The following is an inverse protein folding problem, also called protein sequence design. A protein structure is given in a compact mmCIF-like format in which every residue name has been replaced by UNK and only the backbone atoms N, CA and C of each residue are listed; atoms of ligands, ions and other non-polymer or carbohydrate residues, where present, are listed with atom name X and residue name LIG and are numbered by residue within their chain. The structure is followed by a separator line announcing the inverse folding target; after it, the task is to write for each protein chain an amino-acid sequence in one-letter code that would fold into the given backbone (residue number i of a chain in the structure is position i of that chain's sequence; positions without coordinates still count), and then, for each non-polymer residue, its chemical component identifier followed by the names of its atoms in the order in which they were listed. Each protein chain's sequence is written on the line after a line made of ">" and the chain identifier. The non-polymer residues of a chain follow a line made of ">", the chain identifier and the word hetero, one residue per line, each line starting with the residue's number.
data_IF_479664463202
#
_entry.id   IF_479664463202
#
_cell.length_a   1.000
_cell.length_b   1.000
_cell.length_c   1.000
_cell.angle_alpha   90.00
_cell.angle_beta   90.00
_cell.angle_gamma   90.00
#
_symmetry.space_group_name_H-M   'P 1'
#
loop_
_entity.id
_entity.type
_entity.pdbx_description
1 polymer ?
#
# COMPACT_ATOMS: atom_id res chain seq x y z
N UNK A 1 -19.02 7.81 -5.81
CA UNK A 1 -18.25 8.78 -6.16
C UNK A 1 -17.18 8.01 -7.43
N UNK A 2 -17.11 6.69 -7.21
CA UNK A 2 -16.33 6.21 -8.18
C UNK A 2 -16.95 5.70 -9.14
N UNK A 3 -18.65 5.20 -8.92
CA UNK A 3 -19.65 5.14 -10.05
C UNK A 3 -20.23 6.54 -10.74
N UNK A 4 -19.72 7.41 -10.14
CA UNK A 4 -20.28 8.58 -11.09
C UNK A 4 -18.88 9.17 -12.13
N UNK A 5 -17.98 8.80 -12.09
CA UNK A 5 -16.80 9.12 -12.98
C UNK A 5 -17.17 8.07 -14.08
N UNK A 6 -17.08 8.59 -15.03
CA UNK A 6 -16.73 8.67 -16.79
C UNK A 6 -15.93 7.07 -16.86
N UNK A 7 -16.33 6.45 -17.54
CA UNK A 7 -15.62 5.33 -18.40
C UNK A 7 -14.74 5.84 -19.13
N UNK A 8 -13.05 5.33 -18.92
CA UNK A 8 -11.85 5.62 -19.70
C UNK A 8 -11.63 6.94 -19.48
N UNK A 9 -11.63 7.62 -18.46
CA UNK A 9 -11.27 8.98 -18.05
C UNK A 9 -10.32 9.04 -17.16
N UNK A 10 -10.06 8.06 -16.87
CA UNK A 10 -8.34 7.59 -15.70
C UNK A 10 -7.62 7.57 -16.49
N UNK A 11 -6.06 7.96 -16.59
CA UNK A 11 -5.17 7.49 -17.18
C UNK A 11 -4.13 6.24 -16.36
N UNK A 12 -3.80 6.90 -14.86
CA UNK A 12 -3.22 5.93 -13.89
C UNK A 12 -4.02 5.71 -12.60
N UNK A 13 -4.02 4.60 -12.43
CA UNK A 13 -4.39 4.59 -10.23
C UNK A 13 -2.94 4.65 -9.92
N UNK A 14 -2.79 4.91 -8.42
CA UNK A 14 -2.13 4.93 -7.49
C UNK A 14 -2.31 5.07 -6.38
N UNK A 15 -2.32 3.86 -5.73
CA UNK A 15 -3.41 3.74 -4.54
C UNK A 15 -2.29 2.75 -3.45
N UNK A 16 -3.23 3.17 -2.23
CA UNK A 16 -2.75 2.35 -0.74
C UNK A 16 -3.50 2.30 -0.04
N UNK A 17 -4.77 0.65 -0.38
CA UNK A 17 -6.25 0.79 0.23
C UNK A 17 -5.54 -0.15 2.11
N UNK A 18 -6.65 -0.33 2.45
CA UNK A 18 -6.02 -0.67 4.19
C UNK A 18 -5.88 -2.30 4.13
N UNK A 19 -4.88 -2.43 4.83
CA UNK A 19 -4.59 -4.30 4.28
C UNK A 19 -5.18 -5.04 5.54
N UNK A 20 -5.69 -4.51 6.80
CA UNK A 20 -6.51 -4.55 8.09
C UNK A 20 -7.57 -4.24 7.94
N UNK A 21 -8.63 -5.17 7.66
CA UNK A 21 -10.14 -4.86 7.89
C UNK A 21 -10.51 -4.89 9.38
N UNK A 22 -9.63 -5.30 10.34
CA UNK A 22 -10.25 -5.57 11.59
C UNK A 22 -9.78 -4.36 12.03
N UNK A 23 -10.96 -3.33 12.61
CA UNK A 23 -11.17 -1.92 13.53
C UNK A 23 -12.12 -0.96 12.41
N UNK A 24 -11.94 -1.17 10.88
CA UNK A 24 -12.49 -0.77 9.76
C UNK A 24 -13.61 -0.14 10.40
N UNK A 25 -14.51 -0.86 11.77
CA UNK A 25 -15.72 -0.67 11.44
C UNK A 25 -16.03 0.48 12.94
N UNK A 26 -14.94 0.94 13.73
CA UNK A 26 -15.17 1.43 14.77
C UNK A 26 -14.26 2.94 14.59
N UNK A 27 -13.50 3.00 14.27
CA UNK A 27 -11.93 3.75 14.55
C UNK A 27 -11.91 4.88 13.47
N UNK A 28 -11.96 4.12 12.32
CA UNK A 28 -11.91 4.57 10.64
C UNK A 28 -13.32 5.66 10.86
N UNK A 29 -14.30 5.30 11.17
CA UNK A 29 -15.40 6.80 10.77
C UNK A 29 -15.89 7.44 12.27
N UNK A 30 -14.64 7.31 12.88
CA UNK A 30 -14.69 8.54 14.10
C UNK A 30 -13.53 9.11 14.09
N UNK A 31 -12.75 9.06 13.05
CA UNK A 31 -11.00 9.84 13.00
C UNK A 31 -10.33 9.49 14.04
N UNK A 32 -10.46 9.65 15.21
CA UNK A 32 -9.70 8.98 15.79
C UNK A 32 -8.64 7.44 16.16
N UNK A 33 -7.77 7.66 15.57
CA UNK A 33 -6.69 6.40 15.14
C UNK A 33 -6.33 6.25 16.80
N UNK A 34 -6.98 4.70 16.62
CA UNK A 34 -7.91 4.00 17.77
C UNK A 34 -5.99 4.01 18.74
N UNK A 35 -6.52 4.29 20.07
CA UNK A 35 -5.07 4.43 20.89
C UNK A 35 -5.22 2.75 20.45
N UNK A 36 -3.60 2.00 20.26
CA UNK A 36 -3.73 0.69 20.06
C UNK A 36 -3.58 0.28 21.68
N UNK A 37 -4.25 -0.68 21.72
CA UNK A 37 -5.00 -1.02 23.23
C UNK A 37 -3.57 -1.81 23.14
N UNK A 38 -3.20 -2.12 23.93
CA UNK A 38 -1.80 -2.94 24.58
C UNK A 38 -2.45 -4.19 24.98
N UNK A 39 -3.08 -4.63 24.35
CA UNK A 39 -4.26 -6.11 24.69
C UNK A 39 -3.62 -6.60 23.88
N UNK A 40 -2.86 -7.58 24.45
CA UNK A 40 -2.03 -8.92 23.95
C UNK A 40 -3.18 -10.21 24.04
N UNK A 41 -4.05 -10.71 23.00
CA UNK A 41 -4.91 -11.68 22.83
C UNK A 41 -4.36 -12.87 21.95
N UNK A 42 -4.05 -13.72 23.07
CA UNK A 42 -3.77 -14.90 22.98
C UNK A 42 -1.97 -14.59 23.09
N UNK A 43 -1.25 -13.57 23.95
CA UNK A 43 0.31 -13.51 24.29
C UNK A 43 0.53 -13.13 23.04
N UNK A 44 -0.42 -12.16 21.58
CA UNK A 44 0.62 -11.63 20.87
C UNK A 44 0.32 -10.30 20.38
N UNK A 45 0.38 -9.64 20.44
CA UNK A 45 0.19 -7.68 20.44
C UNK A 45 -0.81 -7.67 19.04
N UNK A 46 -1.83 -7.15 19.18
CA UNK A 46 -2.43 -6.99 18.24
C UNK A 46 -1.97 -6.32 17.09
N UNK A 47 -2.61 -7.51 16.01
CA UNK A 47 -1.83 -7.28 14.82
C UNK A 47 -0.71 -8.08 14.12
N UNK A 48 -0.74 -8.98 14.98
CA UNK A 48 0.59 -10.33 15.09
C UNK A 48 -0.17 -11.28 15.03
N UNK A 49 -1.75 -10.99 15.13
CA UNK A 49 -2.38 -12.29 15.12
C UNK A 49 -2.77 -12.99 13.81
N UNK A 50 -2.38 -14.25 13.18
CA UNK A 50 -2.66 -14.67 12.06
C UNK A 50 -4.09 -14.77 11.72
N UNK A 51 -4.81 -14.22 10.87
CA UNK A 51 -6.26 -14.58 10.71
C UNK A 51 -5.94 -15.17 9.72
N UNK A 52 -6.57 -16.23 8.92
CA UNK A 52 -6.67 -17.12 7.85
C UNK A 52 -7.71 -15.97 6.91
N UNK A 53 -8.52 -15.84 7.18
CA UNK A 53 -9.61 -15.29 6.64
C UNK A 53 -9.23 -13.61 5.99
N UNK A 54 -8.13 -13.21 6.60
CA UNK A 54 -7.92 -11.40 6.45
C UNK A 54 -7.93 -11.64 4.93
N UNK A 55 -7.07 -12.20 4.01
CA UNK A 55 -6.42 -12.08 2.76
C UNK A 55 -8.16 -12.18 2.20
N UNK A 56 -9.00 -13.26 2.03
CA UNK A 56 -9.92 -13.55 1.77
C UNK A 56 -11.35 -12.11 1.90
N UNK A 57 -11.23 -11.69 3.08
CA UNK A 57 -11.86 -10.14 3.55
C UNK A 57 -11.37 -9.20 2.78
N UNK A 58 -10.33 -8.85 2.39
CA UNK A 58 -9.59 -7.93 1.52
C UNK A 58 -10.04 -8.31 0.42
N UNK A 59 -10.09 -9.23 -0.06
CA UNK A 59 -10.31 -9.62 -1.90
C UNK A 59 -11.62 -9.00 -1.68
N UNK A 60 -12.95 -9.70 -0.79
CA UNK A 60 -14.06 -9.43 -1.12
C UNK A 60 -14.23 -8.01 -0.91
N UNK A 61 -13.68 -7.49 -0.07
CA UNK A 61 -13.81 -5.64 -0.25
C UNK A 61 -13.27 -4.82 -1.51
N UNK A 62 -12.24 -5.46 -1.82
CA UNK A 62 -11.83 -4.74 -3.14
C UNK A 62 -11.78 -5.43 -4.27
N UNK A 63 -13.42 -6.06 -4.46
CA UNK A 63 -13.33 -6.62 -5.71
C UNK A 63 -14.51 -5.61 -6.33
N UNK A 64 -15.26 -5.20 -5.77
CA UNK A 64 -16.22 -3.81 -6.40
C UNK A 64 -15.83 -2.82 -6.84
N UNK A 65 -14.49 -2.44 -5.93
CA UNK A 65 -13.60 -1.25 -6.23
C UNK A 65 -12.87 -1.49 -7.41
N UNK A 66 -12.49 -2.81 -7.53
CA UNK A 66 -11.15 -3.16 -8.96
C UNK A 66 -12.31 -2.90 -10.14
N UNK A 67 -13.72 -3.43 -9.92
CA UNK A 67 -14.34 -3.48 -11.22
C UNK A 67 -14.66 -1.85 -11.34
N UNK A 68 -15.17 -1.18 -10.48
CA UNK A 68 -15.02 0.51 -10.70
C UNK A 68 -13.52 0.88 -11.78
N UNK A 69 -12.36 0.50 -10.59
CA UNK A 69 -10.95 1.15 -11.50
C UNK A 69 -10.86 0.72 -12.65
N UNK A 70 -11.33 -0.89 -12.78
CA UNK A 70 -11.20 -1.52 -14.45
C UNK A 70 -12.07 -0.43 -15.57
N UNK A 71 -13.44 -0.22 -14.83
CA UNK A 71 -14.05 0.93 -16.15
C UNK A 71 -13.30 2.02 -15.90
N UNK A 72 -13.12 2.43 -15.27
CA UNK A 72 -12.68 4.29 -15.13
C UNK A 72 -11.47 4.78 -16.08
N UNK A 73 -10.18 3.34 -15.71
CA UNK A 73 -9.02 3.39 -16.39
C UNK A 73 -9.59 3.18 -17.78
N UNK A 74 -8.19 4.32 -18.86
CA UNK A 74 -8.29 4.14 -20.22
C UNK A 74 -7.92 2.92 -20.54
N UNK A 75 -7.89 2.07 -21.98
CA UNK A 75 -7.66 1.29 -22.16
C UNK A 75 -5.71 1.00 -22.38
N UNK A 76 -5.08 0.19 -21.51
CA UNK A 76 -3.67 0.26 -21.55
C UNK A 76 -3.36 1.12 -20.49
N UNK A 77 -4.59 1.76 -19.38
CA UNK A 77 -3.54 2.47 -18.33
C UNK A 77 -3.61 1.66 -17.45
N UNK A 78 -3.13 1.91 -16.17
CA UNK A 78 -2.03 1.27 -15.19
C UNK A 78 -2.61 1.37 -13.83
N UNK A 79 -3.38 0.59 -13.06
CA UNK A 79 -3.19 0.14 -11.87
C UNK A 79 -1.50 0.30 -10.86
N UNK A 80 -1.61 0.63 -10.17
CA UNK A 80 0.00 0.76 -9.22
C UNK A 80 -0.63 0.62 -7.47
N UNK A 81 -1.31 -0.71 -6.71
CA UNK A 81 -1.49 -0.73 -5.59
C UNK A 81 -0.81 -1.09 -4.42
N UNK A 82 -0.55 -0.92 -3.42
CA UNK A 82 0.26 -0.91 -2.34
C UNK A 82 -0.02 -2.34 -1.75
N UNK A 83 0.42 -2.90 -1.34
CA UNK A 83 0.08 -4.63 -0.26
C UNK A 83 1.25 -4.27 0.89
N UNK A 84 0.82 -5.10 2.26
CA UNK A 84 1.44 -5.88 2.68
C UNK A 84 1.75 -7.32 2.10
N UNK A 85 3.16 -7.75 1.82
CA UNK A 85 3.67 -8.93 0.92
C UNK A 85 3.06 -9.93 1.24
N UNK A 86 2.33 -10.33 2.36
CA UNK A 86 1.51 -12.02 3.05
C UNK A 86 0.34 -11.35 2.12
N UNK A 87 -0.37 -10.44 1.85
CA UNK A 87 -1.71 -10.19 1.09
C UNK A 87 -1.76 -9.66 -0.93
N UNK A 88 -0.37 -9.70 -0.46
CA UNK A 88 -0.37 -8.91 -2.56
C UNK A 88 -1.06 -10.20 -3.54
N UNK A 89 -0.84 -11.40 -2.96
CA UNK A 89 -1.70 -12.57 -3.71
C UNK A 89 -3.25 -12.16 -3.40
N UNK A 90 -3.76 -11.63 -3.03
CA UNK A 90 -5.33 -11.31 -3.11
C UNK A 90 -5.81 -10.43 -3.58
N UNK A 91 -4.83 -9.10 -3.64
CA UNK A 91 -5.43 -7.98 -4.03
C UNK A 91 -4.66 -8.37 -5.91
N UNK A 92 -3.97 -9.17 -6.39
CA UNK A 92 -3.57 -9.78 -7.60
C UNK A 92 -5.32 -10.40 -7.97
N UNK A 93 -5.69 -11.65 -7.17
CA UNK A 93 -6.57 -12.12 -7.60
C UNK A 93 -7.92 -11.48 -7.97
N UNK A 94 -7.68 -10.18 -6.95
CA UNK A 94 -9.06 -9.29 -7.44
C UNK A 94 -9.09 -7.98 -8.37
N UNK A 95 -7.91 -7.85 -8.55
CA UNK A 95 -7.91 -7.42 -10.16
C UNK A 95 -7.46 -8.19 -11.12
N UNK A 96 -7.61 -9.09 -11.18
CA UNK A 96 -7.55 -9.94 -12.25
C UNK A 96 -8.95 -10.68 -12.63
N UNK A 97 -9.51 -10.98 -11.59
CA UNK A 97 -10.79 -11.25 -11.86
C UNK A 97 -11.82 -9.82 -12.01
N UNK A 98 -11.21 -8.82 -11.83
CA UNK A 98 -12.25 -7.40 -12.60
C UNK A 98 -11.78 -7.63 -14.07
N UNK A 99 -10.64 -7.95 -14.49
CA UNK A 99 -10.89 -8.49 -15.76
C UNK A 99 -8.70 -7.35 -16.03
N UNK A 100 -7.97 -7.10 -15.53
CA UNK A 100 -6.58 -6.52 -15.61
C UNK A 100 -5.98 -7.86 -15.70
N UNK A 101 -4.95 -7.15 -16.79
CA UNK A 101 -3.66 -7.78 -16.73
C UNK A 101 -2.60 -7.78 -15.73
N UNK A 102 -2.05 -8.95 -14.99
CA UNK A 102 -1.06 -8.51 -14.21
C UNK A 102 0.21 -8.50 -14.61
N UNK A 103 0.65 -6.95 -14.42
CA UNK A 103 2.06 -7.03 -15.37
C UNK A 103 3.67 -7.35 -14.47
N UNK A 104 3.36 -7.04 -13.47
CA UNK A 104 4.77 -7.20 -12.39
C UNK A 104 4.22 -7.18 -10.82
N UNK A 105 5.35 -7.40 -10.25
CA UNK A 105 5.10 -6.99 -9.02
C UNK A 105 6.22 -6.39 -8.47
N UNK A 106 6.26 -4.61 -7.74
CA UNK A 106 7.40 -4.54 -7.54
C UNK A 106 7.62 -4.51 -5.96
N UNK A 107 8.79 -4.38 -5.20
CA UNK A 107 9.42 -4.23 -4.21
C UNK A 107 9.72 -2.49 -3.81
N UNK A 108 9.19 -1.93 -3.23
CA UNK A 108 9.63 -0.65 -2.65
C UNK A 108 10.10 -1.09 -1.28
N UNK A 109 11.45 -1.20 -1.19
CA UNK A 109 12.56 -1.44 -0.70
C UNK A 109 12.73 -0.24 0.59
N UNK A 110 12.99 -0.60 1.77
CA UNK A 110 13.47 0.33 2.92
C UNK A 110 14.46 -0.04 3.61
N UNK A 111 15.70 0.70 4.55
CA UNK A 111 16.35 -0.13 5.19
C UNK A 111 16.21 0.80 6.09
N UNK A 112 15.98 2.42 6.88
CA UNK A 112 15.67 2.47 7.90
C UNK A 112 14.53 2.12 8.48
N UNK A 113 14.34 2.20 9.76
CA UNK A 113 13.42 1.84 10.75
C UNK A 113 12.04 0.94 10.61
N UNK A 114 13.27 -0.04 10.16
CA UNK A 114 12.54 -1.45 10.30
C UNK A 114 12.74 -2.44 11.47
N UNK A 115 11.98 -2.63 12.12
CA UNK A 115 11.44 -3.35 13.33
C UNK A 115 11.34 -5.08 13.27
N UNK A 116 12.59 -5.58 14.02
CA UNK A 116 12.61 -7.05 14.32
C UNK A 116 11.07 -7.24 15.23
N UNK A 117 10.41 -7.45 14.94
CA UNK A 117 8.93 -8.01 15.52
C UNK A 117 9.23 -9.46 16.29
N UNK A 118 9.91 -10.03 15.64
CA UNK A 118 9.95 -11.69 16.22
C UNK A 118 10.00 -11.22 18.28
N UNK A 119 9.52 -12.28 18.89
CA UNK A 119 9.46 -12.70 20.12
C UNK A 119 10.65 -13.35 20.47
N UNK A 120 11.32 -13.70 21.26
CA UNK A 120 12.07 -14.71 22.26
C UNK A 120 10.85 -15.70 22.93
N UNK A 121 11.09 -16.43 22.66
CA UNK A 121 10.57 -17.73 23.43
C UNK A 121 10.64 -17.97 24.86
N UNK A 122 11.49 -17.35 25.66
CA UNK A 122 12.44 -16.96 26.95
C UNK A 122 10.89 -16.45 27.52
N UNK A 123 10.26 -14.96 26.70
CA UNK A 123 9.33 -14.48 27.27
C UNK A 123 7.67 -15.22 27.34
N UNK A 124 7.78 -16.40 26.49
CA UNK A 124 6.19 -17.29 26.79
C UNK A 124 6.91 -18.59 27.51
N UNK A 125 8.46 -18.94 27.75
CA UNK A 125 8.54 -20.04 28.50
C UNK A 125 8.27 -19.38 30.29
N UNK A 126 8.34 -18.26 30.55
CA UNK A 126 8.54 -17.85 31.99
C UNK A 126 7.28 -17.56 32.23
N UNK A 127 6.40 -17.31 30.89
CA UNK A 127 4.60 -17.50 31.27
C UNK A 127 3.76 -18.74 32.14
N UNK A 128 4.72 -19.84 31.34
CA UNK A 128 4.26 -20.90 31.67
C UNK A 128 4.05 -21.46 32.92
N UNK A 129 2.66 -21.24 33.65
CA UNK A 129 2.46 -21.66 35.33
C UNK A 129 2.42 -22.89 35.46
N UNK A 130 2.80 -24.09 35.10
CA UNK A 130 2.42 -25.63 35.26
C UNK A 130 3.70 -26.13 35.11
N UNK A 131 4.87 -24.99 34.64
CA UNK A 131 6.34 -25.61 34.59
C UNK A 131 6.85 -24.89 35.23
N UNK A 132 7.73 -26.11 36.46
CA UNK A 132 8.73 -26.35 37.49
C UNK A 132 9.81 -24.98 36.59
N UNK A 133 10.22 -24.12 37.63
CA UNK A 133 11.42 -23.18 37.26
C UNK A 133 12.87 -23.48 36.82
N UNK A 134 13.44 -25.18 37.49
CA UNK A 134 14.70 -25.54 36.51
C UNK A 134 14.12 -26.12 35.35
N UNK A 135 13.10 -26.26 34.66
CA UNK A 135 12.37 -26.81 33.28
C UNK A 135 12.55 -25.74 32.40
N UNK A 136 12.09 -24.54 33.24
CA UNK A 136 12.04 -23.39 32.37
C UNK A 136 12.72 -22.94 32.26
N UNK A 137 14.46 -22.95 32.78
CA UNK A 137 15.80 -22.87 32.51
C UNK A 137 16.29 -23.34 31.96
N UNK A 138 16.11 -24.78 31.81
CA UNK A 138 16.37 -25.60 31.15
C UNK A 138 15.82 -25.66 29.75
N UNK A 139 14.46 -25.22 29.12
CA UNK A 139 13.80 -24.98 28.02
C UNK A 139 14.57 -23.85 27.67
N UNK A 140 14.42 -22.65 28.17
CA UNK A 140 15.24 -21.23 27.90
C UNK A 140 16.47 -21.45 27.07
N UNK A 141 17.43 -22.33 27.85
CA UNK A 141 18.44 -22.63 27.10
C UNK A 141 18.78 -23.45 26.01
N UNK A 142 17.84 -24.40 25.94
CA UNK A 142 17.91 -25.24 25.08
C UNK A 142 17.33 -24.27 23.61
N UNK A 143 15.80 -23.31 23.83
CA UNK A 143 15.57 -22.60 22.94
C UNK A 143 15.98 -21.20 22.49
N UNK A 144 17.61 -21.13 23.40
CA UNK A 144 18.34 -19.77 23.21
C UNK A 144 18.27 -19.60 21.40
N UNK A 145 18.03 -18.17 21.13
CA UNK A 145 18.06 -17.71 19.57
C UNK A 145 16.79 -18.35 18.90
N UNK A 146 15.95 -18.91 19.55
CA UNK A 146 14.37 -19.22 18.77
C UNK A 146 13.56 -18.03 19.00
N UNK A 147 13.30 -17.71 18.09
CA UNK A 147 11.47 -16.70 18.41
C UNK A 147 10.51 -17.00 17.19
N UNK A 148 9.85 -16.14 17.74
CA UNK A 148 8.32 -16.21 16.81
C UNK A 148 8.76 -15.72 15.40
N UNK A 149 7.95 -16.52 13.96
CA UNK A 149 8.72 -16.33 12.69
C UNK A 149 8.29 -15.77 12.34
N UNK A 150 8.75 -14.30 12.00
CA UNK A 150 8.34 -12.87 12.50
C UNK A 150 9.75 -12.53 11.60
N UNK A 151 10.59 -12.07 10.45
CA UNK A 151 11.90 -11.49 9.82
C UNK A 151 11.21 -9.83 10.20
N UNK A 152 12.39 -9.24 9.46
CA UNK A 152 12.72 -7.82 10.06
C UNK A 152 11.76 -7.28 8.76
N UNK A 153 10.49 -7.39 8.30
CA UNK A 153 10.02 -6.60 7.42
C UNK A 153 10.55 -5.24 6.33
N UNK A 154 11.84 -5.43 5.13
CA UNK A 154 12.40 -3.97 4.63
C UNK A 154 11.70 -4.18 3.48
N UNK A 155 10.36 -4.04 3.00
CA UNK A 155 9.62 -3.89 1.46
C UNK A 155 7.77 -3.93 1.76
N UNK A 156 7.54 -3.31 1.23
CA UNK A 156 6.37 -3.45 0.62
C UNK A 156 5.98 -3.91 -0.51
N UNK A 157 5.31 -4.45 -1.22
CA UNK A 157 4.75 -4.94 -2.20
C UNK A 157 3.72 -4.36 -2.84
N UNK A 158 4.03 -4.11 -4.19
CA UNK A 158 2.95 -3.02 -5.46
C UNK A 158 2.91 -3.85 -6.76
N UNK A 159 1.80 -4.35 -6.26
CA UNK A 159 1.01 -5.02 -7.65
C UNK A 159 1.14 -3.75 -8.89
N UNK A 160 1.43 -4.35 -10.13
CA UNK A 160 1.36 -3.46 -11.41
C UNK A 160 0.25 -4.56 -11.90
N UNK A 161 -0.78 -3.33 -12.43
CA UNK A 161 -1.82 -4.19 -13.30
C UNK A 161 -2.36 -3.30 -14.42
N UNK A 162 -2.63 -3.44 -15.56
CA UNK A 162 -2.83 -3.01 -16.65
C UNK A 162 -4.27 -3.18 -17.09
N UNK A 163 -4.84 -2.23 -17.92
CA UNK A 163 -6.07 -2.22 -18.01
C UNK A 163 -6.24 -2.70 -19.88
N UNK A 164 -6.15 -4.07 -20.48
CA UNK A 164 -5.49 -4.62 -21.79
C UNK A 164 -5.94 -3.13 -22.57
N UNK A 165 -4.98 -3.37 -23.48
CA UNK A 165 -4.80 -2.18 -24.54
C UNK A 165 -5.79 -2.54 -25.55
N UNK A 166 -6.32 -1.58 -26.85
CA UNK A 166 -6.58 -1.89 -27.93
C UNK A 166 -5.63 -2.19 -28.95
N UNK A 167 -5.96 -3.03 -29.98
CA UNK A 167 -4.77 -3.19 -30.84
C UNK A 167 -3.22 -3.33 -30.25
N UNK A 168 -1.98 -2.26 -31.37
CA UNK A 168 -1.00 -2.29 -31.10
C UNK A 168 -0.48 -1.09 -29.66
N UNK A 169 0.55 -1.85 -29.05
CA UNK A 169 1.17 -0.61 -28.15
C UNK A 169 0.93 0.67 -28.86
N UNK A 170 1.26 1.03 -30.01
CA UNK A 170 1.17 2.10 -30.95
C UNK A 170 0.07 2.79 -31.07
N UNK A 171 -0.88 1.83 -31.61
CA UNK A 171 -2.28 2.34 -31.74
C UNK A 171 -3.03 2.87 -30.04
N UNK A 172 -2.93 1.77 -29.16
CA UNK A 172 -3.61 2.25 -28.08
C UNK A 172 -2.74 3.50 -27.57
N UNK A 173 -1.63 4.04 -27.62
CA UNK A 173 -1.07 5.04 -27.33
C UNK A 173 -1.26 6.19 -27.90
N UNK A 174 -1.39 6.20 -29.36
CA UNK A 174 -2.39 7.31 -30.19
C UNK A 174 -3.37 7.52 -30.34
N UNK A 175 -4.51 6.52 -29.34
CA UNK A 175 -5.97 7.03 -29.10
C UNK A 175 -6.05 7.83 -27.60
N UNK A 176 -5.17 6.41 -26.90
CA UNK A 176 -5.37 7.02 -25.64
C UNK A 176 -4.55 7.33 -24.65
N UNK A 177 -3.10 7.95 -25.05
CA UNK A 177 -1.81 8.28 -24.26
C UNK A 177 -1.81 7.58 -23.13
N UNK A 178 -2.03 6.11 -23.03
CA UNK A 178 -1.39 5.12 -21.98
C UNK A 178 -0.82 3.81 -22.54
N UNK A 179 -0.30 3.13 -21.92
CA UNK A 179 -0.09 1.59 -21.89
C UNK A 179 1.54 1.60 -22.44
N UNK A 180 2.81 2.48 -22.04
CA UNK A 180 3.85 2.67 -22.49
C UNK A 180 4.24 3.17 -21.07
N UNK A 181 5.54 2.94 -20.97
CA UNK A 181 6.40 3.65 -19.66
C UNK A 181 7.45 4.34 -20.12
N UNK A 182 8.13 5.54 -19.31
CA UNK A 182 8.82 6.71 -19.71
C UNK A 182 10.42 6.02 -19.06
N UNK A 183 10.79 5.28 -19.67
CA UNK A 183 12.03 4.84 -19.39
C UNK A 183 13.07 5.67 -18.92
N UNK A 184 12.85 6.71 -19.43
CA UNK A 184 14.30 7.93 -18.72
C UNK A 184 13.67 8.30 -17.57
N UNK A 185 12.61 7.85 -16.60
CA UNK A 185 12.46 8.49 -15.07
C UNK A 185 13.09 7.53 -14.32
N UNK A 186 14.36 7.72 -13.60
CA UNK A 186 15.25 6.78 -12.68
C UNK A 186 14.95 7.01 -11.42
N UNK A 187 15.24 6.31 -10.64
CA UNK A 187 15.78 6.67 -9.33
C UNK A 187 16.96 7.10 -8.78
N UNK A 188 17.60 6.49 -9.21
CA UNK A 188 19.20 6.28 -9.26
C UNK A 188 19.96 6.02 -10.45
N UNK A 189 19.60 6.66 -11.68
CA UNK A 189 19.90 7.42 -12.83
C UNK A 189 20.57 5.99 -13.94
N UNK A 190 20.05 4.82 -13.32
CA UNK A 190 20.14 3.55 -14.16
C UNK A 190 18.81 3.58 -14.51
N UNK A 191 18.16 2.71 -15.15
CA UNK A 191 17.17 2.08 -16.34
C UNK A 191 15.85 2.08 -14.80
N UNK A 192 14.72 2.11 -15.22
CA UNK A 192 13.68 1.57 -13.92
C UNK A 192 13.67 0.48 -13.58
N UNK A 193 13.46 -0.13 -12.32
CA UNK A 193 14.09 -1.34 -11.58
C UNK A 193 13.02 -1.87 -10.97
N UNK A 194 12.46 -3.19 -10.72
CA UNK A 194 11.41 -3.40 -9.89
C UNK A 194 11.48 -3.70 -8.04
N UNK A 195 13.06 -3.64 -8.23
CA UNK A 195 12.91 -2.50 -6.92
C UNK A 195 13.72 -1.57 -6.59
N UNK A 196 12.85 -0.94 -5.77
CA UNK A 196 12.91 0.89 -5.65
C UNK A 196 13.22 0.65 -3.91
N UNK A 197 14.37 1.50 -3.64
CA UNK A 197 14.57 1.99 -2.53
C UNK A 197 14.80 2.99 -2.50
N UNK A 198 13.75 3.36 -1.65
CA UNK A 198 13.60 5.29 -1.00
C UNK A 198 12.98 4.84 0.44
N UNK A 199 13.65 5.44 1.53
CA UNK A 199 13.27 5.87 2.84
C UNK A 199 12.04 6.05 3.36
N UNK A 200 11.37 5.43 4.27
CA UNK A 200 9.83 6.30 5.19
C UNK A 200 10.35 7.15 5.50
N UNK A 201 9.19 8.32 5.48
CA UNK A 201 9.44 9.85 5.48
C UNK A 201 9.50 9.74 7.07
N UNK A 202 9.71 10.56 7.64
CA UNK A 202 9.83 10.91 9.34
C UNK A 202 8.31 11.53 9.36
N UNK A 203 8.18 10.47 10.77
CA UNK A 203 6.76 10.14 10.97
C UNK A 203 6.60 11.82 11.83
N UNK A 204 7.46 12.69 12.06
CA UNK A 204 7.13 13.72 13.59
C UNK A 204 6.81 14.55 12.17
N UNK A 205 6.76 15.05 11.23
CA UNK A 205 6.23 15.65 9.82
C UNK A 205 4.93 15.80 9.56
N UNK A 206 4.29 14.52 9.85
CA UNK A 206 2.58 14.65 9.31
C UNK A 206 1.61 13.86 10.44
N UNK A 207 1.92 15.08 11.69
CA UNK A 207 0.77 15.21 12.59
C UNK A 207 0.39 13.63 12.91
N UNK A 208 0.62 12.55 12.94
CA UNK A 208 0.44 11.23 13.29
C UNK A 208 -0.17 10.14 12.52
N UNK A 209 -0.33 10.87 11.21
CA UNK A 209 -0.55 10.04 9.93
C UNK A 209 0.55 8.65 10.00
N UNK A 210 -0.03 7.52 10.53
CA UNK A 210 0.57 5.98 10.64
C UNK A 210 1.28 5.47 9.44
N UNK A 211 1.11 5.91 8.20
CA UNK A 211 1.45 4.77 7.48
C UNK A 211 1.78 5.75 5.76
N UNK A 212 2.24 7.25 5.70
CA UNK A 212 2.44 7.63 4.81
C UNK A 212 3.53 7.38 3.60
N UNK A 213 3.51 7.33 2.64
CA UNK A 213 4.23 6.94 1.84
C UNK A 213 5.19 8.12 1.29
N UNK A 214 6.45 7.48 1.24
CA UNK A 214 7.15 8.82 0.61
C UNK A 214 6.80 9.33 -0.84
N UNK A 215 6.77 10.69 -1.16
CA UNK A 215 6.42 11.39 -1.98
C UNK A 215 7.16 11.25 -2.79
N UNK A 216 8.68 11.09 -2.96
CA UNK A 216 9.57 10.95 -3.84
C UNK A 216 9.30 9.65 -4.65
N UNK A 217 8.37 8.29 -3.96
CA UNK A 217 8.32 6.85 -4.68
C UNK A 217 7.19 7.30 -5.29
N UNK A 218 6.15 7.98 -4.55
CA UNK A 218 5.09 8.46 -5.37
C UNK A 218 4.77 8.81 -6.65
N UNK A 219 5.89 9.97 -6.81
CA UNK A 219 6.24 10.37 -7.62
C UNK A 219 6.59 9.95 -9.12
N UNK A 220 7.87 9.10 -8.47
CA UNK A 220 8.30 8.17 -9.75
C UNK A 220 7.77 7.32 -10.59
N UNK A 221 6.67 6.86 -9.78
CA UNK A 221 5.70 5.85 -10.12
C UNK A 221 4.95 6.55 -10.95
N UNK A 222 4.41 7.79 -10.64
CA UNK A 222 3.68 9.21 -11.41
C UNK A 222 4.06 9.15 -12.74
N UNK A 223 5.71 9.79 -12.82
CA UNK A 223 6.52 9.64 -13.81
C UNK A 223 6.73 8.66 -14.79
N UNK A 224 6.74 7.44 -14.24
CA UNK A 224 7.15 6.62 -14.82
C UNK A 224 6.13 6.02 -15.79
N UNK A 225 4.67 5.83 -15.21
CA UNK A 225 3.44 5.54 -15.91
C UNK A 225 2.36 6.40 -16.29
N UNK A 226 2.65 7.97 -16.71
CA UNK A 226 2.38 8.74 -17.13
C UNK A 226 2.96 9.63 -17.72
N UNK A 227 2.15 11.16 -18.49
CA UNK A 227 2.75 11.87 -18.88
C UNK A 227 1.91 13.41 -18.52
N UNK A 228 2.45 14.18 -18.78
CA UNK A 228 2.31 15.38 -17.95
C UNK A 228 0.76 16.06 -18.22
N UNK A 229 -0.06 16.47 -17.49
CA UNK A 229 -1.50 16.96 -17.64
C UNK A 229 -2.03 15.79 -17.79
N UNK A 230 -1.93 14.59 -17.71
CA UNK A 230 -2.79 12.95 -17.13
C UNK A 230 -3.42 13.44 -16.10
N UNK A 231 -4.31 12.82 -15.80
CA UNK A 231 -5.26 12.29 -14.58
C UNK A 231 -4.58 10.90 -13.48
N UNK A 232 -4.36 11.14 -12.42
CA UNK A 232 -3.63 10.29 -11.32
C UNK A 232 -5.10 9.87 -10.18
N UNK A 233 -5.56 8.77 -10.40
CA UNK A 233 -6.75 8.44 -9.07
C UNK A 233 -6.28 8.17 -8.11
N UNK A 234 -6.48 8.32 -7.03
CA UNK A 234 -6.69 7.52 -6.16
C UNK A 234 -7.29 7.57 -4.93
N UNK A 235 -7.86 6.41 -5.26
CA UNK A 235 -9.59 6.00 -4.52
C UNK A 235 -9.69 5.68 -2.69
N UNK A 236 -8.26 5.67 -2.28
CA UNK A 236 -7.61 5.83 -0.92
C UNK A 236 -6.92 6.68 -0.30
N UNK A 237 -6.96 8.12 -0.41
CA UNK A 237 -6.03 9.23 -0.92
C UNK A 237 -5.47 9.47 0.77
N UNK A 238 -6.34 9.22 1.82
CA UNK A 238 -5.51 9.17 3.27
C UNK A 238 -4.88 10.56 3.38
N UNK A 239 -3.59 10.74 3.76
CA UNK A 239 -3.29 11.94 4.07
C UNK A 239 -2.46 12.78 2.64
N UNK A 240 -2.93 12.18 1.14
CA UNK A 240 -2.69 12.85 0.05
C UNK A 240 -1.45 12.77 -0.62
N UNK A 241 -0.64 12.26 -0.20
CA UNK A 241 0.76 11.61 -0.74
C UNK A 241 0.87 11.74 -2.40
N UNK A 242 0.01 10.60 -3.21
CA UNK A 242 -0.39 10.72 -4.46
C UNK A 242 -1.05 11.98 -4.68
N UNK A 243 -2.01 12.88 -4.70
CA UNK A 243 -1.69 14.12 -4.91
C UNK A 243 -1.04 15.19 -4.90
N UNK A 244 -0.01 14.72 -3.97
CA UNK A 244 0.92 16.06 -3.80
C UNK A 244 2.25 15.04 -4.89
N UNK A 245 2.58 14.53 -4.88
CA UNK A 245 3.17 13.54 -5.69
C UNK A 245 2.66 13.99 -7.25
N UNK A 246 1.50 13.82 -7.81
CA UNK A 246 0.84 14.23 -9.06
C UNK A 246 1.31 15.66 -9.66
N UNK A 247 0.90 16.64 -8.37
CA UNK A 247 0.97 18.08 -8.64
C UNK A 247 2.52 17.97 -9.04
N UNK A 248 3.60 17.72 -8.03
CA UNK A 248 5.11 18.38 -8.73
C UNK A 248 5.20 17.67 -9.53
N UNK A 249 5.01 16.43 -9.84
CA UNK A 249 5.09 15.79 -11.26
C UNK A 249 4.15 16.55 -12.80
N UNK A 250 3.46 17.49 -12.23
CA UNK A 250 2.36 18.33 -12.96
C UNK A 250 1.41 17.76 -14.19
N UNK A 251 1.02 16.44 -13.00
CA UNK A 251 -0.54 15.86 -13.94
C UNK A 251 -1.44 16.62 -12.73
N UNK A 252 -2.76 16.30 -13.04
CA UNK A 252 -4.19 16.25 -12.19
C UNK A 252 -4.17 14.97 -11.64
N UNK A 253 -4.79 15.54 -10.11
CA UNK A 253 -5.03 13.89 -9.50
C UNK A 253 -6.54 14.05 -9.26
N UNK A 254 -7.37 13.42 -8.88
CA UNK A 254 -8.53 12.89 -8.21
C UNK A 254 -8.16 12.07 -7.42
N UNK A 255 -8.52 12.47 -6.13
CA UNK A 255 -8.38 11.75 -4.61
C UNK A 255 -9.82 11.79 -3.59
N UNK A 256 -10.13 10.76 -3.43
CA UNK A 256 -11.06 10.06 -2.80
C UNK A 256 -10.66 9.33 -1.08
N UNK A 257 -11.80 9.71 -0.22
CA UNK A 257 -11.93 9.41 1.15
C UNK A 257 -13.07 9.27 1.90
N UNK A 258 -13.31 8.33 2.75
CA UNK A 258 -14.52 8.58 3.32
C UNK A 258 -14.39 9.32 4.85
N UNK A 259 -13.07 9.46 4.97
CA UNK A 259 -13.07 10.24 6.20
C UNK A 259 -12.61 11.96 5.83
N UNK A 260 -13.57 12.84 6.03
CA UNK A 260 -13.49 14.25 6.07
C UNK A 260 -11.97 15.03 6.56
N UNK A 261 -11.47 14.31 7.33
CA UNK A 261 -10.75 14.87 8.33
C UNK A 261 -9.99 14.46 7.59
N UNK A 262 -8.80 13.51 7.02
CA UNK A 262 -8.08 12.94 5.79
C UNK A 262 -8.31 13.90 4.79
N UNK A 263 -9.28 14.37 3.99
CA UNK A 263 -9.85 15.36 2.62
C UNK A 263 -9.37 16.49 3.46
N UNK A 264 -9.48 16.94 4.45
CA UNK A 264 -8.75 18.45 5.46
C UNK A 264 -7.46 18.08 5.13
N UNK A 265 -6.84 17.03 5.84
CA UNK A 265 -5.07 16.97 5.82
C UNK A 265 -4.86 16.81 4.32
N UNK A 266 -4.78 16.19 3.21
CA UNK A 266 -4.84 16.35 2.19
C UNK A 266 -4.55 17.87 1.54
N UNK A 267 -5.92 18.48 1.61
CA UNK A 267 -5.97 19.48 0.76
C UNK A 267 -4.63 20.35 1.42
N UNK A 268 -4.53 20.73 2.88
CA UNK A 268 -3.35 21.87 3.50
C UNK A 268 -2.01 21.29 2.68
N UNK A 269 -1.94 19.80 2.75
CA UNK A 269 -0.73 19.56 2.28
C UNK A 269 -0.38 19.80 1.13
N UNK A 270 -1.22 19.39 0.18
CA UNK A 270 -1.13 19.55 -1.27
C UNK A 270 -0.32 21.26 -1.41
N UNK A 271 -1.39 22.45 -0.77
CA UNK A 271 -0.94 23.59 -0.94
C UNK A 271 0.36 23.83 -0.33
N UNK A 272 0.97 22.81 0.81
CA UNK A 272 2.11 23.72 1.82
C UNK A 272 2.91 22.89 0.74
N UNK A 273 3.17 21.71 0.50
CA UNK A 273 4.32 20.49 -0.29
C UNK A 273 4.61 21.32 -1.57
N UNK A 274 3.47 22.04 -2.56
CA UNK A 274 3.48 22.28 -3.62
C UNK A 274 3.62 23.55 -4.20
N UNK A 275 3.40 24.80 -3.21
CA UNK A 275 4.07 26.26 -3.33
C UNK A 275 5.68 26.29 -3.16
#
# INVERSE_FOLDING_TARGET
>A
MLEDMDDDSIHLVVTDPPYGLDGLDSDWKKGTGGKRGTGAVGGLPIGMKFDPNQGRQLQKFLDPINAHLFRVLKPGGFMLMFSAPRLVHRMTVSAEDAGFEIRDQYAWRFTKRAQFKAFSMDHFIRQQADMKERDKQDMIKYMNGRKTPQLRPQYEAIMCAQKPRTGTFLNNWLEHETGLIDAKQTLTGRAPSTVMTVEKPDKAKYNGHLTVKPVRLIEHLICLFSSQGQIVLDPFLGSGTTCVAARKAKRRSIGIDINRNYIQIAKRRIEEETT
#
